data_IF_596246852295
#
_entry.id   IF_596246852295
#
_cell.length_a   1.000
_cell.length_b   1.000
_cell.length_c   1.000
_cell.angle_alpha   90.00
_cell.angle_beta   90.00
_cell.angle_gamma   90.00
#
_symmetry.space_group_name_H-M   'P 1'
#
loop_
_entity.id
_entity.type
_entity.pdbx_description
1 polymer ?
#
# COMPACT_ATOMS: atom_id res chain seq x y z
N UNK A 1 -13.25 2.66 -13.45
CA UNK A 1 -13.86 1.83 -12.74
C UNK A 1 -12.95 0.35 -12.51
N UNK A 2 -13.11 -0.32 -13.50
CA UNK A 2 -12.75 -1.35 -13.34
C UNK A 2 -11.23 -1.51 -13.17
N UNK A 3 -10.31 -0.74 -13.41
CA UNK A 3 -9.22 -0.81 -12.34
C UNK A 3 -9.00 -0.43 -10.67
N UNK A 4 -10.42 0.49 -10.37
CA UNK A 4 -10.81 0.68 -8.84
C UNK A 4 -10.87 -0.58 -8.52
N UNK A 5 -12.07 -1.03 -8.92
CA UNK A 5 -12.78 -3.00 -8.49
C UNK A 5 -11.58 -3.83 -8.07
N UNK A 6 -10.55 -3.69 -9.41
CA UNK A 6 -9.34 -4.92 -9.39
C UNK A 6 -8.66 -4.57 -8.31
N UNK A 7 -8.35 -3.13 -7.49
CA UNK A 7 -7.65 -3.16 -6.58
C UNK A 7 -8.22 -3.47 -5.45
N UNK A 8 -9.79 -2.95 -5.17
CA UNK A 8 -10.79 -3.64 -3.74
C UNK A 8 -10.72 -5.12 -3.84
N UNK A 9 -10.24 -5.80 -4.69
CA UNK A 9 -10.46 -7.30 -5.18
C UNK A 9 -8.83 -7.92 -4.19
N UNK A 10 -7.84 -7.23 -4.16
CA UNK A 10 -6.73 -7.48 -3.80
C UNK A 10 -7.06 -7.67 -2.08
N UNK A 11 -7.67 -6.84 -1.44
CA UNK A 11 -8.07 -6.91 -0.40
C UNK A 11 -8.62 -8.41 0.06
N UNK A 12 -8.05 -8.82 1.23
CA UNK A 12 -8.62 -9.88 2.10
C UNK A 12 -10.50 -10.30 2.27
N UNK A 13 -10.82 -10.76 1.89
CA UNK A 13 -12.21 -11.32 1.75
C UNK A 13 -12.49 -11.57 3.14
N UNK A 14 -11.55 -12.20 3.87
CA UNK A 14 -11.80 -12.61 5.61
C UNK A 14 -11.27 -12.07 6.49
N UNK A 15 -10.72 -10.43 6.36
CA UNK A 15 -10.16 -9.83 7.03
C UNK A 15 -11.42 -9.25 8.18
N UNK A 16 -12.52 -9.75 7.60
CA UNK A 16 -13.86 -8.98 8.92
C UNK A 16 -14.61 -10.61 9.36
N UNK A 17 -14.16 -11.91 8.73
CA UNK A 17 -14.41 -13.33 9.83
C UNK A 17 -14.02 -12.95 11.32
N UNK A 18 -15.08 -13.73 12.09
CA UNK A 18 -14.92 -14.15 13.45
C UNK A 18 -13.99 -14.62 13.48
N UNK A 19 -13.07 -14.60 14.45
CA UNK A 19 -11.79 -15.07 15.22
C UNK A 19 -10.15 -14.77 14.86
N UNK A 20 -10.33 -14.16 13.49
CA UNK A 20 -9.19 -13.85 13.01
C UNK A 20 -8.44 -12.57 13.66
N UNK A 21 -7.33 -12.66 14.09
CA UNK A 21 -6.44 -11.54 14.54
C UNK A 21 -6.35 -10.52 13.02
N UNK A 22 -6.73 -9.18 13.37
CA UNK A 22 -6.03 -8.58 12.72
C UNK A 22 -5.10 -7.57 12.62
N UNK A 23 -4.09 -7.04 12.38
CA UNK A 23 -3.81 -5.64 12.79
C UNK A 23 -4.64 -4.25 12.86
N UNK A 24 -4.89 -3.48 13.68
CA UNK A 24 -5.37 -2.30 13.53
C UNK A 24 -5.35 -1.48 12.30
N UNK A 25 -6.97 -1.01 12.29
CA UNK A 25 -6.91 -0.19 10.81
C UNK A 25 -5.94 1.00 11.32
N UNK A 26 -5.79 1.30 9.48
CA UNK A 26 -4.65 3.11 9.46
C UNK A 26 -5.17 4.10 9.79
N UNK A 27 -4.74 5.00 10.42
CA UNK A 27 -5.58 5.92 10.33
C UNK A 27 -6.23 6.12 11.61
N UNK A 28 -7.61 6.91 11.14
CA UNK A 28 -8.21 7.44 12.40
C UNK A 28 -9.59 5.99 11.54
N UNK A 29 -9.69 5.21 11.04
CA UNK A 29 -10.35 4.68 10.93
C UNK A 29 -10.22 3.67 12.18
N UNK A 30 -12.12 3.45 12.58
CA UNK A 30 -12.73 1.94 13.48
C UNK A 30 -13.71 1.77 13.37
N UNK A 31 -13.59 1.35 12.31
CA UNK A 31 -15.00 0.76 11.64
C UNK A 31 -14.86 -0.23 10.59
N UNK A 32 -15.18 -1.17 10.02
CA UNK A 32 -15.27 -2.67 9.20
C UNK A 32 -15.62 -1.51 7.89
N UNK A 33 -16.78 -0.71 7.58
CA UNK A 33 -17.41 0.18 6.89
C UNK A 33 -16.22 1.49 6.67
N UNK A 34 -15.68 1.91 7.45
CA UNK A 34 -14.20 3.23 7.20
C UNK A 34 -13.23 2.78 6.67
N UNK A 35 -13.28 1.10 7.18
CA UNK A 35 -11.91 0.38 6.36
C UNK A 35 -12.55 -0.01 4.91
N UNK A 36 -13.62 0.03 4.37
CA UNK A 36 -14.36 -0.23 2.96
C UNK A 36 -13.42 1.05 2.65
N UNK A 37 -14.35 2.36 2.79
CA UNK A 37 -14.24 3.21 2.54
C UNK A 37 -13.04 4.29 2.34
N UNK A 38 -12.14 3.81 3.16
CA UNK A 38 -10.86 4.07 2.93
C UNK A 38 -10.08 3.28 1.52
N UNK A 39 -10.46 2.01 2.11
CA UNK A 39 -9.65 1.15 0.65
C UNK A 39 -10.23 1.91 -0.93
N UNK A 40 -11.55 1.96 -0.57
CA UNK A 40 -11.90 2.20 -2.06
C UNK A 40 -11.71 4.12 -2.50
N UNK A 41 -11.62 4.76 -1.42
CA UNK A 41 -10.50 6.37 -1.49
C UNK A 41 -8.94 6.00 -2.12
N UNK A 42 -8.47 5.34 -1.24
CA UNK A 42 -7.46 4.76 -1.60
C UNK A 42 -6.93 4.15 -3.12
N UNK A 43 -7.97 3.20 -3.68
CA UNK A 43 -8.02 2.67 -5.06
C UNK A 43 -8.30 4.00 -5.96
N UNK A 44 -9.34 4.82 -5.61
CA UNK A 44 -10.02 5.99 -6.29
C UNK A 44 -8.36 7.07 -6.72
N UNK A 45 -7.61 7.35 -5.89
CA UNK A 45 -6.24 7.79 -5.90
C UNK A 45 -5.31 7.23 -7.02
N UNK A 46 -4.78 5.96 -6.46
CA UNK A 46 -4.43 4.96 -6.94
C UNK A 46 -4.68 5.42 -8.87
N UNK A 47 -5.99 5.06 -9.24
CA UNK A 47 -6.45 5.29 -10.31
C UNK A 47 -6.39 6.91 -10.92
N UNK A 48 -7.22 7.62 -10.12
CA UNK A 48 -7.64 8.84 -10.71
C UNK A 48 -6.59 9.76 -10.18
N UNK A 49 -6.18 10.04 -9.62
CA UNK A 49 -4.73 11.52 -8.96
C UNK A 49 -3.58 10.98 -9.08
N UNK A 50 -2.92 9.60 -9.31
CA UNK A 50 -1.51 9.25 -9.20
C UNK A 50 -1.22 9.66 -10.57
N UNK A 51 -1.90 9.35 -11.82
CA UNK A 51 -1.86 10.02 -13.43
C UNK A 51 -2.33 11.69 -13.26
N UNK A 52 -1.90 12.37 -12.65
CA UNK A 52 -2.18 13.65 -12.50
C UNK A 52 -1.10 14.06 -12.14
N UNK A 53 -0.84 15.92 -12.94
CA UNK A 53 0.52 16.42 -12.98
C UNK A 53 0.58 18.05 -12.41
N UNK A 54 -0.04 18.41 -12.58
CA UNK A 54 -0.92 19.30 -11.82
C UNK A 54 -1.25 19.13 -10.37
N UNK A 55 -1.00 20.31 -9.46
CA UNK A 55 -1.23 20.22 -8.30
C UNK A 55 -2.73 20.72 -8.15
N UNK A 56 -3.18 21.50 -8.60
CA UNK A 56 -4.47 21.64 -8.51
C UNK A 56 -5.42 21.01 -9.39
N UNK A 57 -5.08 19.91 -10.16
CA UNK A 57 -6.14 19.08 -10.89
C UNK A 57 -6.21 17.79 -9.48
N UNK A 58 -5.28 17.38 -8.96
CA UNK A 58 -5.15 16.58 -7.84
C UNK A 58 -5.57 17.13 -6.46
N UNK A 59 -5.43 18.03 -6.08
CA UNK A 59 -6.60 19.22 -5.02
C UNK A 59 -7.43 18.91 -5.59
N UNK A 60 -7.73 19.57 -6.45
CA UNK A 60 -9.85 19.34 -7.26
C UNK A 60 -10.05 17.71 -6.85
N UNK A 61 -9.24 16.46 -7.57
CA UNK A 61 -9.97 15.48 -7.89
C UNK A 61 -10.19 15.09 -6.05
N UNK A 62 -8.83 15.31 -5.58
CA UNK A 62 -8.89 14.98 -3.94
C UNK A 62 -10.27 15.20 -3.08
N UNK A 63 -10.75 16.45 -3.11
CA UNK A 63 -11.96 17.05 -2.81
C UNK A 63 -13.25 16.48 -3.55
N UNK A 64 -13.16 16.26 -4.82
CA UNK A 64 -14.16 15.52 -5.65
C UNK A 64 -14.52 14.22 -4.48
N UNK A 65 -13.36 13.22 -4.50
CA UNK A 65 -13.65 12.29 -3.94
C UNK A 65 -14.36 12.29 -2.43
N UNK A 66 -13.25 12.89 -1.60
CA UNK A 66 -13.89 13.23 -0.06
C UNK A 66 -15.59 14.00 -0.16
N UNK A 67 -15.93 14.82 -1.45
CA UNK A 67 -17.13 14.92 -1.33
C UNK A 67 -18.38 13.60 -1.89
N UNK A 68 -18.30 13.32 -2.91
CA UNK A 68 -18.64 11.62 -3.03
C UNK A 68 -18.79 10.94 -1.70
N UNK A 69 -17.70 10.92 -0.91
CA UNK A 69 -17.72 9.99 0.68
C UNK A 69 -18.61 10.35 1.40
N UNK A 70 -18.71 11.88 1.35
CA UNK A 70 -19.96 12.77 2.31
C UNK A 70 -21.46 12.68 1.90
N UNK A 71 -21.52 13.08 0.31
CA UNK A 71 -22.86 12.58 -0.21
C UNK A 71 -23.28 11.11 0.09
N UNK A 72 -22.48 10.32 0.02
CA UNK A 72 -23.03 8.83 -0.13
C UNK A 72 -22.84 7.46 1.29
N UNK A 73 -22.02 8.35 1.91
CA UNK A 73 -21.55 7.36 2.87
C UNK A 73 -21.94 8.22 4.51
N UNK A 74 -22.33 9.17 4.51
CA UNK A 74 -21.96 10.52 5.42
C UNK A 74 -21.06 10.83 6.20
N UNK A 75 -21.44 11.73 7.55
CA UNK A 75 -20.13 12.49 7.66
C UNK A 75 -19.51 11.68 8.74
N UNK A 76 -19.92 10.95 9.30
CA UNK A 76 -19.48 9.44 10.18
C UNK A 76 -18.43 8.91 10.00
N UNK A 77 -18.78 8.56 8.40
CA UNK A 77 -17.68 7.55 7.39
C UNK A 77 -16.48 8.86 7.58
N UNK A 78 -17.09 9.85 6.78
CA UNK A 78 -16.16 11.12 6.19
C UNK A 78 -14.68 11.22 7.37
N UNK A 79 -15.59 11.34 8.46
CA UNK A 79 -14.25 12.01 9.45
C UNK A 79 -13.52 10.56 9.56
N UNK A 80 -13.84 9.15 9.88
CA UNK A 80 -12.75 7.98 9.79
C UNK A 80 -12.01 8.51 8.23
N UNK A 81 -11.99 8.54 7.41
CA UNK A 81 -11.66 8.73 6.61
C UNK A 81 -10.51 10.07 5.90
N UNK A 82 -10.48 10.65 6.64
CA UNK A 82 -10.19 11.95 6.66
C UNK A 82 -8.89 12.05 6.53
N UNK A 83 -7.81 11.42 6.93
CA UNK A 83 -6.87 11.33 6.69
C UNK A 83 -6.39 9.86 5.81
N UNK A 84 -5.24 10.13 5.11
CA UNK A 84 -4.74 9.25 4.19
C UNK A 84 -4.77 8.08 4.80
N UNK A 85 -5.15 6.44 4.21
CA UNK A 85 -5.08 5.21 4.69
C UNK A 85 -3.94 4.84 3.71
N UNK A 86 -2.98 3.79 3.60
CA UNK A 86 -1.78 3.08 2.64
C UNK A 86 -2.20 2.17 2.90
N UNK A 87 -2.42 1.38 1.96
CA UNK A 87 -2.96 -0.04 1.73
C UNK A 87 -1.28 -0.31 0.86
N UNK A 88 -0.58 -2.09 1.48
CA UNK A 88 0.28 -2.84 1.01
C UNK A 88 -0.18 -4.22 1.45
N UNK A 89 0.61 -5.17 1.08
CA UNK A 89 0.61 -6.23 0.81
C UNK A 89 2.46 -6.90 1.46
N UNK A 90 3.00 -6.25 2.25
CA UNK A 90 4.26 -6.80 2.66
C UNK A 90 4.19 -6.44 4.08
N UNK A 91 3.20 -6.06 5.19
CA UNK A 91 3.21 -5.86 5.90
C UNK A 91 3.24 -6.78 7.03
N UNK A 92 3.25 -7.70 6.94
CA UNK A 92 3.15 -9.36 7.65
C UNK A 92 4.79 -9.67 7.93
N UNK A 93 4.79 -10.24 9.17
CA UNK A 93 6.75 -11.10 9.21
C UNK A 93 6.04 -12.48 9.09
N UNK A 94 7.12 -13.12 8.23
CA UNK A 94 7.47 -14.23 7.98
C UNK A 94 6.27 -15.19 9.25
N UNK A 95 6.16 -15.62 8.33
CA UNK A 95 5.14 -17.19 9.18
C UNK A 95 6.47 -18.35 9.39
N UNK A 96 6.49 -18.26 11.15
CA UNK A 96 7.35 -19.84 11.41
C UNK A 96 6.51 -20.63 12.60
N UNK A 97 7.14 -22.12 12.23
CA UNK A 97 5.82 -22.94 13.09
C UNK A 97 7.08 -22.84 14.50
N UNK A 98 5.68 -23.00 15.21
CA UNK A 98 6.38 -22.78 16.40
C UNK A 98 6.85 -23.53 17.48
N UNK A 99 6.71 -25.27 16.60
CA UNK A 99 7.28 -26.34 17.28
C UNK A 99 8.90 -26.57 16.64
N UNK A 100 8.84 -26.35 15.54
CA UNK A 100 10.17 -26.74 14.79
C UNK A 100 11.03 -25.90 14.15
N UNK A 101 10.82 -24.77 14.44
CA UNK A 101 11.53 -23.18 13.94
C UNK A 101 11.61 -23.01 12.77
N UNK A 102 10.93 -23.95 11.52
CA UNK A 102 10.98 -23.60 10.17
C UNK A 102 10.14 -22.25 9.78
N UNK A 103 10.41 -22.33 8.56
CA UNK A 103 9.83 -21.21 7.71
C UNK A 103 8.52 -21.43 6.91
N UNK A 104 7.40 -21.73 7.39
CA UNK A 104 6.01 -21.69 6.93
C UNK A 104 5.84 -21.13 5.07
N UNK A 105 6.11 -19.49 5.40
CA UNK A 105 5.57 -18.80 4.70
C UNK A 105 6.61 -17.64 4.81
N UNK A 106 7.72 -17.21 4.03
CA UNK A 106 8.46 -16.50 3.96
C UNK A 106 8.07 -14.90 3.75
N UNK A 107 7.38 -14.56 3.06
CA UNK A 107 6.37 -13.41 2.61
C UNK A 107 4.77 -13.26 2.58
N UNK A 108 4.25 -14.09 3.18
CA UNK A 108 2.39 -13.16 3.40
C UNK A 108 2.15 -12.38 3.10
N UNK A 109 1.71 -12.14 1.78
CA UNK A 109 1.11 -11.22 0.62
C UNK A 109 0.17 -10.67 1.37
N UNK A 110 -0.75 -9.96 1.96
CA UNK A 110 -2.01 -9.46 2.36
C UNK A 110 -2.41 -7.85 1.96
N UNK A 111 -2.81 -7.84 0.78
CA UNK A 111 -3.31 -6.20 0.67
C UNK A 111 -4.31 -5.33 2.03
N UNK A 112 -3.30 -4.83 3.00
CA UNK A 112 -3.72 -4.11 3.62
C UNK A 112 -3.38 -2.96 4.19
N UNK A 113 -4.37 -2.00 5.30
CA UNK A 113 -3.64 -0.83 5.19
C UNK A 113 -2.70 -0.86 6.79
N UNK A 114 -1.65 -0.49 6.43
CA UNK A 114 -0.73 0.34 7.74
C UNK A 114 -1.18 1.07 8.46
N UNK A 115 -0.56 1.64 9.45
CA UNK A 115 -1.19 2.14 10.31
C UNK A 115 -0.85 3.78 10.11
N UNK A 116 0.90 3.89 9.87
CA UNK A 116 1.39 5.22 9.23
C UNK A 116 2.44 4.82 8.07
N UNK A 117 2.84 6.00 7.68
CA UNK A 117 4.20 5.83 6.48
C UNK A 117 5.24 5.36 7.38
N UNK A 118 5.35 5.84 8.53
CA UNK A 118 6.81 5.56 9.56
C UNK A 118 6.44 4.27 9.32
N UNK A 119 5.54 3.27 9.96
CA UNK A 119 5.39 2.15 9.78
C UNK A 119 5.64 1.67 8.54
N UNK A 120 5.55 1.70 6.86
CA UNK A 120 6.00 1.13 6.38
C UNK A 120 7.47 1.22 5.73
N UNK A 121 7.89 2.48 5.85
CA UNK A 121 9.58 2.66 5.97
C UNK A 121 10.32 2.21 6.46
N UNK A 122 9.71 2.06 7.94
CA UNK A 122 10.87 1.24 8.94
C UNK A 122 11.10 0.04 8.43
N UNK A 123 9.55 -0.76 7.87
CA UNK A 123 9.52 -2.31 7.16
C UNK A 123 10.50 -2.15 5.81
N UNK A 124 10.21 -1.68 4.77
CA UNK A 124 11.01 -1.32 3.72
C UNK A 124 12.82 -1.30 4.28
N UNK A 125 12.92 -0.30 4.89
CA UNK A 125 14.54 -0.18 5.49
C UNK A 125 15.00 -1.18 5.92
N UNK A 126 14.10 -2.24 6.38
CA UNK A 126 14.27 -3.58 7.07
C UNK A 126 14.94 -4.49 6.31
N UNK A 127 13.64 -4.64 5.20
CA UNK A 127 13.61 -5.61 3.84
C UNK A 127 14.88 -5.37 3.26
N UNK A 128 14.99 -4.21 2.89
CA UNK A 128 16.33 -3.88 2.09
C UNK A 128 17.68 -4.06 2.66
N UNK A 129 17.85 -3.82 3.85
CA UNK A 129 18.68 -4.61 4.93
C UNK A 129 19.20 -6.41 4.45
N UNK A 130 18.37 -6.76 4.73
CA UNK A 130 18.18 -8.13 4.66
C UNK A 130 18.25 -8.54 3.44
N UNK A 131 17.66 -7.92 1.95
CA UNK A 131 18.39 -8.01 0.93
C UNK A 131 19.64 -7.95 0.88
N UNK A 132 20.04 -6.93 0.99
CA UNK A 132 21.83 -6.79 1.26
C UNK A 132 22.76 -7.55 1.73
N UNK A 133 22.41 -7.86 2.87
CA UNK A 133 22.66 -9.47 3.79
C UNK A 133 22.55 -10.45 2.95
N UNK A 134 21.34 -10.73 2.34
CA UNK A 134 21.75 -11.84 1.55
C UNK A 134 22.20 -11.89 -0.28
N UNK A 135 22.19 -10.60 -0.86
CA UNK A 135 22.97 -10.33 -1.87
C UNK A 135 24.87 -10.55 -1.78
N UNK A 136 25.06 -11.11 -2.84
CA UNK A 136 26.52 -11.18 -3.23
C UNK A 136 26.77 -10.29 -3.91
N UNK A 137 25.73 -9.54 -4.78
CA UNK A 137 26.57 -9.23 -6.34
C UNK A 137 25.44 -7.33 -6.56
N UNK A 138 24.23 -7.48 -5.64
CA UNK A 138 23.37 -6.23 -6.07
C UNK A 138 23.48 -6.03 -4.95
N UNK A 139 23.71 -4.73 -4.42
CA UNK A 139 23.40 -3.78 -3.20
C UNK A 139 22.49 -2.45 -3.59
N UNK A 140 21.79 -2.52 -3.26
CA UNK A 140 20.62 -1.42 -2.73
C UNK A 140 20.79 -0.06 -2.13
N UNK A 141 21.23 0.93 -2.29
CA UNK A 141 21.46 1.98 -1.67
C UNK A 141 20.17 3.36 -1.84
N UNK A 142 19.09 3.13 -1.20
CA UNK A 142 18.48 4.22 -1.73
C UNK A 142 18.09 4.82 -0.38
N UNK A 143 17.97 6.16 -0.20
CA UNK A 143 17.18 6.89 0.54
C UNK A 143 15.67 6.65 0.31
N UNK A 144 14.73 6.23 1.22
CA UNK A 144 13.77 6.03 1.57
C UNK A 144 13.13 7.27 2.25
N UNK A 145 12.61 8.38 1.28
CA UNK A 145 12.22 9.39 0.90
C UNK A 145 10.69 9.67 0.89
N UNK A 146 9.90 10.54 1.87
CA UNK A 146 8.16 10.42 0.80
C UNK A 146 7.79 9.54 -0.42
N UNK A 147 8.45 10.71 -1.81
CA UNK A 147 7.89 10.61 -2.34
C UNK A 147 8.67 9.12 -2.96
N UNK A 148 9.99 8.31 -2.83
CA UNK A 148 10.40 7.10 -2.99
C UNK A 148 9.75 6.31 -2.69
N UNK A 149 9.27 6.39 -1.25
CA UNK A 149 8.46 5.20 -0.75
C UNK A 149 6.67 5.25 -1.02
N UNK A 150 6.15 6.20 -1.77
CA UNK A 150 5.23 6.84 -2.36
C UNK A 150 5.16 5.66 -3.65
N UNK A 151 6.27 5.78 -4.14
CA UNK A 151 6.15 5.12 -5.59
C UNK A 151 6.53 3.72 -5.81
N UNK A 152 7.64 2.79 -4.49
CA UNK A 152 7.15 1.99 -4.09
C UNK A 152 6.22 1.11 -3.89
N UNK A 153 5.87 1.65 -3.08
CA UNK A 153 3.90 1.42 -2.57
C UNK A 153 3.03 1.23 -3.86
N UNK A 154 2.80 1.73 -5.09
CA UNK A 154 2.77 2.05 -5.86
C UNK A 154 3.08 0.41 -7.39
N UNK A 155 4.41 0.72 -7.07
CA UNK A 155 5.36 -0.50 -7.85
C UNK A 155 4.62 -1.69 -7.28
N UNK A 156 4.56 -2.15 -5.99
CA UNK A 156 4.04 -3.01 -5.24
C UNK A 156 2.70 -3.69 -5.41
N UNK A 157 1.47 -2.59 -5.33
CA UNK A 157 0.85 -2.57 -5.48
C UNK A 157 -0.01 -3.43 -7.18
N UNK A 158 1.05 -2.54 -8.45
CA UNK A 158 1.10 -3.45 -9.36
C UNK A 158 1.20 -4.73 -9.76
N UNK A 159 2.36 -4.36 -9.14
CA UNK A 159 2.70 -6.37 -9.09
C UNK A 159 2.33 -7.39 -8.50
N UNK A 160 1.47 -7.13 -7.66
CA UNK A 160 0.64 -7.64 -6.65
C UNK A 160 -1.09 -8.11 -7.94
N UNK A 161 -0.84 -7.43 -8.70
CA UNK A 161 -2.11 -7.14 -10.01
C UNK A 161 -2.00 -8.57 -10.93
N UNK A 162 -3.22 -9.51 -10.85
CA UNK A 162 -2.86 -10.10 -12.29
C UNK A 162 -2.45 -9.33 -13.04
N UNK A 163 -1.92 -9.65 -14.17
CA UNK A 163 -1.54 -9.36 -15.49
C UNK A 163 -0.63 -7.58 -14.98
N UNK A 164 -0.37 -6.81 -13.61
CA UNK A 164 -0.12 -6.01 -14.17
C UNK A 164 1.12 -5.63 -14.29
N UNK A 165 1.06 -4.55 -14.44
CA UNK A 165 2.47 -3.68 -15.34
C UNK A 165 2.50 -2.94 -15.48
N UNK A 166 4.18 -1.84 -15.02
CA UNK A 166 4.08 -0.85 -14.42
C UNK A 166 5.29 -0.02 -15.50
N UNK A 167 4.84 0.91 -16.25
CA UNK A 167 5.90 1.53 -17.10
C UNK A 167 6.67 2.75 -16.30
N UNK A 168 7.96 2.61 -15.81
CA UNK A 168 8.75 3.80 -14.92
C UNK A 168 9.56 4.59 -16.30
N UNK A 169 9.18 5.95 -16.13
CA UNK A 169 10.20 6.99 -16.87
C UNK A 169 10.66 8.02 -16.00
N UNK A 170 11.98 8.29 -15.99
CA UNK A 170 12.63 9.33 -15.53
C UNK A 170 14.19 9.63 -16.13
N UNK A 171 15.08 10.39 -15.24
CA UNK A 171 16.24 10.07 -15.51
C UNK A 171 17.33 9.19 -15.33
N UNK A 172 18.27 9.20 -16.22
CA UNK A 172 18.98 7.85 -16.01
C UNK A 172 19.54 8.36 -14.27
N UNK A 173 20.30 6.84 -13.60
CA UNK A 173 20.25 7.31 -11.80
C UNK A 173 19.55 7.68 -10.86
N UNK A 174 18.13 7.73 -11.66
CA UNK A 174 17.09 8.19 -10.63
C UNK A 174 16.98 6.82 -9.77
N UNK A 175 17.25 5.74 -9.57
CA UNK A 175 17.00 4.71 -8.75
C UNK A 175 16.00 3.98 -9.18
N UNK A 176 15.29 3.77 -10.18
CA UNK A 176 14.16 3.36 -10.50
C UNK A 176 14.49 1.80 -10.57
N UNK A 177 15.53 1.54 -10.65
CA UNK A 177 15.54 -0.15 -10.75
C UNK A 177 15.78 -0.96 -9.86
N UNK A 178 16.52 -0.02 -8.99
CA UNK A 178 16.90 -0.32 -7.00
C UNK A 178 15.17 0.04 -6.41
N UNK A 179 14.77 0.64 -6.48
CA UNK A 179 12.99 0.88 -6.15
C UNK A 179 12.36 -0.47 -6.66
N UNK A 180 12.19 -0.77 -7.62
CA UNK A 180 11.24 -2.13 -8.50
C UNK A 180 12.16 -3.24 -7.79
N UNK A 181 13.56 -3.12 -7.44
CA UNK A 181 13.69 -4.32 -7.03
C UNK A 181 13.57 -4.93 -5.53
N UNK A 182 13.63 -3.60 -4.62
CA UNK A 182 12.60 -3.29 -3.43
C UNK A 182 11.24 -3.58 -3.50
N UNK A 183 10.70 -3.14 -4.52
CA UNK A 183 8.87 -3.33 -4.65
C UNK A 183 8.57 -4.62 -5.00
N UNK A 184 9.03 -5.78 -5.42
CA UNK A 184 9.55 -7.09 -6.03
C UNK A 184 9.46 -8.13 -5.07
#
# INVERSE_FOLDING_TARGET
>A
LSKVFQGLILAERDRFKSGVQHPPFGGNVKSPEGYLVALWRHECERVFVDKLTSYDDKDWTDSLIQKIIGDTFGEKLTKEVEERVYFVDFLRPPVIDDQTGDVLEANPSFYESSVDLQMVKDLADSKMAAFNESSKTVKLDLVLFTDALTHMMRIARLLSMDRGSALLVGVGGSGKQSLTRLAA
#
